data_IF_369765078523
#
_entry.id   IF_369765078523
#
_cell.length_a   1.000
_cell.length_b   1.000
_cell.length_c   1.000
_cell.angle_alpha   90.00
_cell.angle_beta   90.00
_cell.angle_gamma   90.00
#
_symmetry.space_group_name_H-M   'P 1'
#
loop_
_entity.id
_entity.type
_entity.pdbx_description
1 polymer ?
#
# COMPACT_ATOMS: atom_id res chain seq x y z
N UNK A 1 27.38 2.22 -1.50
CA UNK A 1 26.24 2.13 -2.35
C UNK A 1 24.92 0.98 -1.32
N UNK A 2 25.52 0.39 -0.43
CA UNK A 2 24.65 -0.59 0.63
C UNK A 2 24.45 0.96 1.79
N UNK A 3 25.13 2.14 2.15
CA UNK A 3 24.91 2.58 3.76
C UNK A 3 23.92 3.68 2.88
N UNK A 4 23.43 3.73 1.49
CA UNK A 4 22.42 4.38 1.27
C UNK A 4 21.13 3.93 1.88
N UNK A 5 20.77 2.50 1.86
CA UNK A 5 19.63 1.74 2.30
C UNK A 5 19.64 1.11 3.65
N UNK A 6 21.05 1.49 4.57
CA UNK A 6 20.90 1.61 5.89
C UNK A 6 20.33 2.50 6.60
N UNK A 7 19.53 3.04 6.88
CA UNK A 7 19.50 4.28 7.67
C UNK A 7 19.29 3.58 9.42
N UNK A 8 20.39 3.71 10.04
CA UNK A 8 20.73 3.19 10.90
C UNK A 8 19.75 4.60 12.37
N UNK A 9 18.21 4.36 12.05
CA UNK A 9 17.86 4.93 13.12
C UNK A 9 16.25 4.66 13.05
N UNK A 10 15.50 4.97 13.98
CA UNK A 10 14.37 4.38 14.02
C UNK A 10 13.23 5.41 13.85
N UNK A 11 13.93 6.33 12.88
CA UNK A 11 12.70 7.18 11.88
C UNK A 11 12.75 7.07 10.27
N UNK A 12 11.97 6.50 9.62
CA UNK A 12 11.96 6.49 7.68
C UNK A 12 12.56 8.14 7.96
N UNK A 13 12.77 8.59 6.74
CA UNK A 13 12.36 9.67 5.98
C UNK A 13 11.08 9.75 5.74
N UNK A 14 10.56 11.13 5.58
CA UNK A 14 9.23 11.70 4.79
C UNK A 14 9.35 11.85 3.34
N UNK A 15 10.77 12.34 3.17
CA UNK A 15 10.58 12.29 1.47
C UNK A 15 12.43 11.82 1.03
N UNK A 16 12.83 11.41 -0.26
CA UNK A 16 13.99 10.98 -0.61
C UNK A 16 13.78 12.06 -1.43
N UNK A 17 15.34 13.29 -1.73
CA UNK A 17 15.45 13.28 -3.17
C UNK A 17 16.98 12.44 -3.82
N UNK A 18 17.09 12.55 -4.63
CA UNK A 18 18.06 12.03 -5.27
C UNK A 18 18.18 12.47 -6.84
N UNK A 19 19.72 12.49 -6.62
CA UNK A 19 20.62 13.10 -7.95
C UNK A 19 20.06 11.40 -9.16
N UNK A 20 20.21 12.21 -10.04
CA UNK A 20 20.52 11.41 -11.65
C UNK A 20 22.00 10.36 -11.18
N UNK A 21 22.52 10.69 -10.82
CA UNK A 21 24.35 10.42 -10.45
C UNK A 21 24.26 9.88 -9.27
N UNK A 22 24.59 9.45 -8.40
CA UNK A 22 25.12 8.98 -6.97
C UNK A 22 26.45 8.92 -6.72
N UNK A 23 27.41 8.97 -6.66
CA UNK A 23 28.70 7.78 -6.07
C UNK A 23 28.52 6.68 -7.32
N UNK A 24 28.83 7.53 -8.87
CA UNK A 24 28.64 6.29 -10.15
C UNK A 24 27.48 5.60 -9.95
N UNK A 25 26.46 5.77 -9.40
CA UNK A 25 25.37 4.42 -9.59
C UNK A 25 24.14 5.25 -10.26
N UNK A 26 23.29 5.07 -10.80
CA UNK A 26 22.25 5.76 -11.62
C UNK A 26 21.01 5.92 -10.24
N UNK A 27 20.59 6.68 -10.42
CA UNK A 27 19.69 7.09 -9.48
C UNK A 27 18.21 6.46 -9.70
N UNK A 28 18.26 6.14 -11.02
CA UNK A 28 16.75 5.32 -11.10
C UNK A 28 17.20 3.60 -10.60
N UNK A 29 18.30 3.26 -10.50
CA UNK A 29 18.54 1.85 -9.58
C UNK A 29 18.34 2.09 -8.19
N UNK A 30 18.58 3.07 -7.89
CA UNK A 30 18.13 3.80 -6.42
C UNK A 30 16.87 3.61 -6.18
N UNK A 31 15.91 4.24 -6.60
CA UNK A 31 15.02 4.41 -6.93
C UNK A 31 13.99 2.94 -6.56
N UNK A 32 14.46 2.50 -7.67
CA UNK A 32 13.74 0.72 -7.82
C UNK A 32 14.14 0.26 -6.85
N UNK A 33 15.50 0.28 -6.24
CA UNK A 33 15.91 -1.01 -4.78
C UNK A 33 14.89 -0.04 -3.63
N UNK A 34 14.86 1.52 -3.34
CA UNK A 34 13.76 2.13 -2.08
C UNK A 34 12.54 1.30 -2.80
N UNK A 35 11.57 1.84 -3.70
CA UNK A 35 10.58 1.29 -4.58
C UNK A 35 10.30 -0.22 -3.97
N UNK A 36 11.36 -1.28 -4.30
CA UNK A 36 11.05 -2.29 -3.97
C UNK A 36 11.07 -2.79 -2.08
N UNK A 37 11.65 -2.34 -1.64
CA UNK A 37 11.40 -2.48 0.25
C UNK A 37 9.99 -2.54 0.37
N UNK A 38 9.86 -2.76 0.98
CA UNK A 38 8.37 -3.25 1.96
C UNK A 38 8.61 -1.86 2.85
N UNK A 39 9.27 -1.77 3.52
CA UNK A 39 9.62 -0.73 4.48
C UNK A 39 9.55 0.48 4.13
N UNK A 40 9.89 0.69 2.66
CA UNK A 40 10.40 2.13 2.25
C UNK A 40 9.55 2.50 0.89
N UNK A 41 8.70 1.93 0.10
CA UNK A 41 7.62 1.99 -0.92
C UNK A 41 6.83 2.62 -0.78
N UNK A 42 6.50 3.39 0.70
CA UNK A 42 5.69 4.44 0.84
C UNK A 42 5.95 5.28 0.68
N UNK A 43 7.36 5.69 1.00
CA UNK A 43 8.21 7.16 1.24
C UNK A 43 8.58 7.84 -0.51
N UNK A 44 8.02 8.85 -0.14
CA UNK A 44 8.28 9.79 -1.53
C UNK A 44 9.65 10.15 -2.20
N UNK A 45 9.54 9.75 -3.57
CA UNK A 45 10.63 9.69 -3.74
C UNK A 45 10.91 11.27 -5.07
N UNK A 46 11.72 11.80 -5.69
CA UNK A 46 11.64 12.62 -6.03
C UNK A 46 13.14 12.28 -6.87
N UNK A 47 13.36 12.75 -8.23
CA UNK A 47 14.72 11.96 -8.57
C UNK A 47 15.10 13.79 -10.02
N UNK A 48 16.29 14.03 -9.22
CA UNK A 48 16.67 15.28 -10.12
C UNK A 48 17.56 14.49 -11.43
N UNK A 49 17.25 15.41 -12.95
CA UNK A 49 17.68 14.91 -13.74
C UNK A 49 18.58 15.81 -14.54
N UNK A 50 19.53 15.54 -15.56
CA UNK A 50 20.37 16.59 -16.19
C UNK A 50 19.72 17.20 -17.05
N UNK A 51 18.75 16.57 -18.06
CA UNK A 51 18.45 16.93 -18.73
C UNK A 51 16.73 16.91 -19.38
N UNK A 52 16.60 17.94 -19.65
CA UNK A 52 15.01 18.16 -19.70
C UNK A 52 14.14 18.06 -20.78
N UNK A 53 14.28 17.23 -21.80
CA UNK A 53 14.46 16.27 -22.46
C UNK A 53 13.21 15.22 -22.30
N UNK A 54 12.09 14.93 -23.66
CA UNK A 54 11.12 14.13 -23.17
C UNK A 54 11.55 12.42 -23.37
N UNK A 55 12.63 12.22 -23.88
CA UNK A 55 13.44 11.08 -23.94
C UNK A 55 13.80 11.01 -22.06
N UNK A 56 14.53 11.62 -21.81
CA UNK A 56 14.77 11.26 -20.79
C UNK A 56 13.43 11.31 -19.18
N UNK A 57 12.49 11.56 -19.12
CA UNK A 57 11.53 11.58 -18.58
C UNK A 57 11.26 10.06 -19.00
N UNK A 58 10.86 9.62 -20.05
CA UNK A 58 10.18 8.20 -20.29
C UNK A 58 11.22 7.37 -20.02
N UNK A 59 12.63 7.57 -20.37
CA UNK A 59 13.62 6.26 -19.21
C UNK A 59 14.25 6.32 -17.67
N UNK A 60 12.97 7.40 -17.17
CA UNK A 60 13.33 6.88 -15.88
C UNK A 60 11.51 6.93 -14.95
N UNK A 61 10.61 6.96 -16.00
CA UNK A 61 8.93 6.80 -15.84
C UNK A 61 8.77 5.04 -15.30
N UNK A 62 9.73 3.89 -15.52
CA UNK A 62 9.58 2.81 -14.67
C UNK A 62 9.88 2.59 -13.60
N UNK A 63 11.03 3.65 -13.15
CA UNK A 63 11.59 3.11 -11.62
C UNK A 63 10.46 3.81 -10.39
N UNK A 64 9.34 4.03 -10.94
CA UNK A 64 8.79 4.04 -9.62
C UNK A 64 8.66 5.37 -8.90
N UNK A 65 9.11 6.64 -9.27
CA UNK A 65 9.67 7.67 -8.81
C UNK A 65 8.59 8.57 -8.86
N UNK A 66 8.23 9.26 -7.95
CA UNK A 66 7.07 10.04 -7.59
C UNK A 66 7.20 11.36 -8.45
N UNK A 67 8.27 12.04 -9.06
CA UNK A 67 8.30 12.76 -9.28
C UNK A 67 9.76 12.96 -9.60
N UNK A 68 9.99 13.55 -11.21
CA UNK A 68 11.25 13.95 -12.02
C UNK A 68 11.12 15.50 -12.06
N UNK A 69 11.86 16.11 -11.80
CA UNK A 69 12.29 17.36 -11.32
C UNK A 69 14.17 17.60 -12.08
N UNK A 70 13.76 18.91 -13.13
CA UNK A 70 15.58 19.18 -13.36
C UNK A 70 16.41 19.20 -12.31
N UNK A 71 18.04 19.16 -12.42
CA UNK A 71 18.40 19.09 -11.44
C UNK A 71 19.16 21.18 -11.24
N UNK A 72 19.01 21.89 -12.19
CA UNK A 72 18.96 23.19 -12.31
C UNK A 72 17.30 23.71 -11.92
N UNK A 73 16.24 23.00 -11.08
CA UNK A 73 15.52 23.48 -10.59
C UNK A 73 15.73 24.49 -9.22
N UNK A 74 14.65 25.66 -9.56
CA UNK A 74 14.90 27.13 -8.67
C UNK A 74 13.86 26.19 -6.89
N UNK A 75 14.92 26.84 -5.84
CA UNK A 75 15.07 26.22 -4.82
C UNK A 75 13.16 26.65 -4.29
N UNK A 76 12.68 27.18 -4.88
CA UNK A 76 11.13 27.49 -4.39
C UNK A 76 10.41 26.78 -4.94
N UNK A 77 11.06 26.49 -5.98
CA UNK A 77 10.21 24.97 -6.98
C UNK A 77 10.00 23.99 -6.00
N UNK A 78 11.42 23.53 -5.80
CA UNK A 78 11.68 22.12 -5.19
C UNK A 78 10.54 22.21 -3.78
N UNK A 79 10.96 22.89 -3.14
CA UNK A 79 10.28 23.60 -1.65
C UNK A 79 8.85 23.00 -2.34
N UNK A 80 8.21 23.92 -3.00
CA UNK A 80 6.55 23.65 -3.25
C UNK A 80 6.42 22.35 -3.59
N UNK A 81 7.18 21.47 -4.50
CA UNK A 81 7.21 20.04 -5.11
C UNK A 81 7.43 19.06 -3.60
N UNK A 82 8.36 19.31 -2.61
CA UNK A 82 8.42 18.47 -1.13
C UNK A 82 7.16 18.62 -0.74
N UNK A 83 6.64 20.07 -0.65
CA UNK A 83 5.73 20.13 0.53
C UNK A 83 4.30 19.34 -0.10
N UNK A 84 3.87 19.56 -1.65
CA UNK A 84 2.77 19.05 -1.96
C UNK A 84 2.86 17.15 -1.75
N UNK A 85 4.47 16.70 -2.06
CA UNK A 85 4.44 15.61 -1.87
C UNK A 85 4.43 15.00 -0.39
N UNK A 86 4.93 15.17 0.51
CA UNK A 86 4.86 15.37 1.68
C UNK A 86 2.95 15.38 2.38
N UNK A 87 2.41 16.54 1.80
CA UNK A 87 0.83 16.78 2.07
C UNK A 87 0.28 15.59 1.61
N UNK A 88 0.69 14.99 0.57
CA UNK A 88 -0.04 14.12 -0.03
C UNK A 88 0.11 13.00 0.77
N UNK A 89 1.31 12.52 0.82
CA UNK A 89 1.32 11.67 1.62
C UNK A 89 0.79 11.46 3.02
N UNK A 90 0.91 12.82 3.94
CA UNK A 90 0.69 12.60 5.14
C UNK A 90 -1.53 12.44 4.99
N UNK A 91 -1.84 12.71 4.34
CA UNK A 91 -3.28 12.81 3.58
C UNK A 91 -3.51 11.29 3.68
N UNK A 92 -2.58 10.32 2.52
CA UNK A 92 -2.94 9.50 2.47
C UNK A 92 -2.79 8.61 3.52
N UNK A 93 -1.77 8.87 4.81
CA UNK A 93 -1.62 8.30 6.26
C UNK A 93 -2.61 8.28 6.94
N UNK A 94 -3.51 9.66 7.06
CA UNK A 94 -4.58 9.82 7.65
C UNK A 94 -5.34 9.29 7.78
N UNK A 95 -5.86 9.24 5.97
CA UNK A 95 -7.04 8.08 5.58
C UNK A 95 -6.67 6.67 6.07
N UNK A 96 -5.77 6.67 5.66
CA UNK A 96 -5.21 4.92 6.27
C UNK A 96 -5.74 4.80 8.25
N UNK A 97 -5.33 5.63 8.73
CA UNK A 97 -5.42 5.55 10.10
C UNK A 97 -7.22 5.99 10.08
N UNK A 98 -7.46 7.34 9.93
CA UNK A 98 -9.33 6.78 9.94
C UNK A 98 -9.64 5.54 9.30
N UNK A 99 -9.51 4.97 8.28
CA UNK A 99 -10.07 3.81 7.80
C UNK A 99 -9.70 2.09 8.67
N UNK A 100 -8.08 2.68 9.45
CA UNK A 100 -8.27 1.69 9.91
C UNK A 100 -9.29 1.88 11.34
N UNK A 101 -9.54 3.28 12.00
CA UNK A 101 -9.73 3.25 13.03
C UNK A 101 -11.84 3.08 12.50
N UNK A 102 -12.07 3.72 11.48
CA UNK A 102 -13.49 3.92 11.16
C UNK A 102 -13.86 2.57 10.63
N UNK A 103 -12.85 2.12 9.93
CA UNK A 103 -13.49 0.39 9.12
C UNK A 103 -12.92 -0.58 9.56
N UNK A 104 -12.34 -1.05 10.76
CA UNK A 104 -11.98 -2.04 11.59
C UNK A 104 -13.75 -1.76 12.03
N UNK A 105 -14.68 -2.83 11.91
CA UNK A 105 -15.23 -2.98 13.42
C UNK A 105 -14.39 -3.06 14.33
N UNK A 106 -14.71 -2.06 15.20
CA UNK A 106 -13.91 -1.80 16.04
C UNK A 106 -14.01 -3.25 17.12
N UNK A 107 -12.69 -4.04 17.11
CA UNK A 107 -13.13 -5.59 17.62
C UNK A 107 -13.78 -5.00 18.74
N UNK A 108 -14.78 -5.14 19.05
CA UNK A 108 -15.40 -5.22 20.57
C UNK A 108 -14.25 -6.60 21.13
N UNK A 109 -13.18 -5.71 20.50
CA UNK A 109 -12.08 -6.65 21.36
C UNK A 109 -12.25 -5.99 23.03
N UNK A 110 -12.71 -7.26 23.37
CA UNK A 110 -13.11 -6.82 25.18
C UNK A 110 -11.94 -7.43 25.72
N UNK A 111 -10.74 -8.16 25.53
CA UNK A 111 -9.64 -8.12 25.69
C UNK A 111 -8.25 -8.42 24.72
N UNK A 112 -7.19 -8.05 25.70
CA UNK A 112 -6.11 -7.95 24.66
C UNK A 112 -5.38 -9.38 23.51
N UNK A 113 -5.78 -10.72 24.35
CA UNK A 113 -6.22 -11.55 23.55
C UNK A 113 -6.70 -11.23 22.32
N UNK A 114 -7.96 -11.02 21.88
CA UNK A 114 -8.51 -10.51 21.45
C UNK A 114 -7.85 -9.70 19.94
N UNK A 115 -7.32 -8.74 20.38
CA UNK A 115 -6.52 -7.56 19.53
C UNK A 115 -5.16 -8.96 18.69
N UNK A 116 -4.67 -9.33 20.05
CA UNK A 116 -3.47 -10.34 19.46
C UNK A 116 -3.71 -11.16 18.31
N UNK A 117 -4.76 -11.81 18.85
CA UNK A 117 -5.45 -12.49 17.75
C UNK A 117 -5.68 -12.06 16.31
N UNK A 118 -6.71 -11.03 16.48
CA UNK A 118 -6.68 -10.45 15.21
C UNK A 118 -5.27 -9.80 14.73
N UNK A 119 -4.68 -9.16 15.11
CA UNK A 119 -3.72 -8.95 14.28
C UNK A 119 -2.64 -10.12 13.70
N UNK A 120 -2.91 -11.29 14.59
CA UNK A 120 -2.51 -12.69 13.78
C UNK A 120 -2.64 -12.87 12.62
N UNK A 121 -4.52 -12.70 12.71
CA UNK A 121 -4.98 -13.16 11.45
C UNK A 121 -5.04 -12.07 10.42
N UNK A 122 -4.60 -11.14 10.64
CA UNK A 122 -4.65 -9.67 9.55
C UNK A 122 -2.44 -10.26 8.77
N UNK A 123 -1.84 -10.79 9.88
CA UNK A 123 -0.53 -10.84 9.45
C UNK A 123 -0.16 -11.89 8.20
N UNK A 124 -1.46 -12.93 8.97
CA UNK A 124 -1.76 -14.36 8.17
C UNK A 124 -2.13 -14.17 6.63
N UNK A 125 -3.49 -12.98 6.55
CA UNK A 125 -4.06 -12.78 5.57
C UNK A 125 -3.24 -11.74 4.22
N UNK A 126 -2.34 -11.01 5.00
CA UNK A 126 -1.16 -9.91 4.47
C UNK A 126 0.18 -11.03 3.50
N UNK A 127 0.48 -11.81 4.19
CA UNK A 127 1.13 -12.88 3.82
C UNK A 127 0.84 -13.46 2.34
N UNK A 128 -0.30 -13.58 2.28
CA UNK A 128 -0.95 -14.42 1.41
C UNK A 128 -2.20 -14.04 0.49
N UNK A 129 -2.09 -12.93 0.41
CA UNK A 129 -2.86 -11.72 0.08
C UNK A 129 -2.80 -12.30 -1.50
N UNK A 130 -1.79 -12.25 -2.32
CA UNK A 130 -1.83 -13.08 -3.58
C UNK A 130 -2.09 -13.91 -4.12
N UNK A 131 -2.47 -14.80 -2.96
CA UNK A 131 -2.88 -16.48 -3.05
C UNK A 131 -4.19 -16.33 -3.48
N UNK A 132 -4.80 -16.46 -4.65
CA UNK A 132 -6.24 -17.17 -5.10
C UNK A 132 -6.82 -18.02 -4.76
N UNK A 133 -6.41 -18.77 -4.28
CA UNK A 133 -6.84 -20.01 -3.32
C UNK A 133 -6.37 -20.21 -1.85
N UNK A 134 -6.52 -19.34 -0.71
CA UNK A 134 -5.80 -19.20 0.13
C UNK A 134 -7.65 -18.89 1.02
N UNK A 135 -7.87 -20.35 1.57
CA UNK A 135 -8.95 -20.53 1.70
C UNK A 135 -9.52 -20.29 3.29
N UNK A 136 -10.22 -20.33 3.88
CA UNK A 136 -10.98 -20.30 5.84
C UNK A 136 -9.84 -20.95 5.97
N UNK A 137 -10.17 -22.53 5.47
CA UNK A 137 -9.35 -23.70 6.19
C UNK A 137 -8.14 -23.58 6.27
N UNK A 138 -7.23 -23.09 5.06
CA UNK A 138 -5.67 -23.20 5.40
C UNK A 138 -5.78 -21.71 6.04
N UNK A 139 -6.43 -20.48 6.45
CA UNK A 139 -6.20 -19.58 7.45
C UNK A 139 -6.08 -20.14 8.42
N UNK A 140 -7.32 -21.21 8.94
CA UNK A 140 -7.58 -21.87 10.46
C UNK A 140 -6.80 -22.66 10.48
N UNK A 141 -6.06 -23.44 9.58
CA UNK A 141 -4.70 -24.64 10.10
C UNK A 141 -4.04 -23.32 10.28
N UNK A 142 -3.35 -22.35 9.59
CA UNK A 142 -2.25 -21.98 10.12
C UNK A 142 -2.35 -20.65 11.36
N UNK A 143 -3.45 -20.17 11.84
CA UNK A 143 -3.65 -20.52 13.25
C UNK A 143 -3.73 -21.26 14.15
N UNK A 144 -3.66 -22.67 13.90
CA UNK A 144 -3.33 -23.54 14.94
C UNK A 144 -4.76 -23.84 15.08
N UNK A 145 -6.14 -23.58 14.54
CA UNK A 145 -6.96 -24.07 15.27
C UNK A 145 -8.07 -24.88 14.51
N UNK A 146 -8.83 -25.76 14.80
CA UNK A 146 -10.48 -25.94 13.86
C UNK A 146 -11.34 -24.75 13.34
N UNK A 147 -11.33 -25.65 12.65
CA UNK A 147 -12.36 -24.55 11.72
C UNK A 147 -13.78 -24.04 12.39
N UNK A 148 -14.13 -24.73 13.36
CA UNK A 148 -15.86 -24.39 13.80
C UNK A 148 -15.20 -23.37 15.15
N UNK A 149 -14.07 -23.46 15.89
CA UNK A 149 -13.27 -22.77 16.97
C UNK A 149 -12.52 -21.42 16.20
N UNK A 150 -11.96 -21.50 14.80
CA UNK A 150 -11.84 -20.34 14.30
C UNK A 150 -13.04 -19.83 13.83
N UNK A 151 -14.18 -19.98 13.17
CA UNK A 151 -15.34 -19.32 13.04
C UNK A 151 -15.97 -18.67 13.98
N UNK A 152 -16.34 -19.14 15.09
CA UNK A 152 -16.82 -18.65 16.58
C UNK A 152 -15.91 -17.62 16.74
N UNK A 153 -14.79 -17.91 17.25
CA UNK A 153 -14.10 -16.75 17.27
C UNK A 153 -13.77 -15.72 16.78
N UNK A 154 -13.71 -15.50 15.24
CA UNK A 154 -14.19 -14.46 14.24
C UNK A 154 -15.05 -13.89 14.48
N UNK A 155 -16.51 -14.54 14.35
CA UNK A 155 -17.49 -13.92 14.59
C UNK A 155 -17.80 -13.18 15.69
N UNK A 156 -17.28 -13.59 17.16
CA UNK A 156 -17.29 -13.06 18.53
C UNK A 156 -17.20 -11.58 18.29
N UNK A 157 -15.70 -11.84 17.82
CA UNK A 157 -14.86 -10.55 17.91
C UNK A 157 -15.22 -9.17 16.44
N UNK A 158 -15.46 -9.72 15.32
CA UNK A 158 -15.11 -9.09 14.31
C UNK A 158 -16.92 -8.83 14.14
N UNK A 159 -18.13 -9.49 14.81
CA UNK A 159 -19.75 -9.87 13.79
C UNK A 159 -19.53 -10.05 12.35
N UNK A 160 -18.87 -10.44 11.35
CA UNK A 160 -17.65 -11.34 10.33
C UNK A 160 -18.01 -12.60 10.19
N UNK A 161 -18.16 -13.37 9.30
CA UNK A 161 -17.91 -14.79 9.33
C UNK A 161 -16.82 -14.66 8.87
N UNK A 162 -15.33 -15.29 8.57
CA UNK A 162 -14.11 -15.75 8.33
C UNK A 162 -14.18 -15.71 6.86
N UNK A 163 -15.11 -15.65 5.87
CA UNK A 163 -15.03 -15.63 4.59
C UNK A 163 -15.63 -13.69 4.37
N UNK A 164 -16.46 -13.22 4.77
CA UNK A 164 -16.38 -11.58 4.93
C UNK A 164 -15.75 -10.97 5.32
N UNK A 165 -14.79 -11.62 6.74
CA UNK A 165 -13.84 -10.59 7.35
C UNK A 165 -12.43 -11.19 6.03
N UNK A 166 -11.94 -11.81 5.49
CA UNK A 166 -11.49 -11.93 4.34
C UNK A 166 -11.66 -10.97 2.98
N UNK A 167 -12.70 -11.08 2.98
CA UNK A 167 -12.95 -9.99 1.96
C UNK A 167 -13.43 -8.36 2.13
N UNK A 168 -13.40 -8.27 3.55
CA UNK A 168 -13.65 -7.13 4.21
C UNK A 168 -11.92 -6.66 4.11
N UNK A 169 -10.68 -7.78 4.74
CA UNK A 169 -10.02 -7.46 4.37
C UNK A 169 -8.67 -7.18 3.26
N UNK A 170 -9.20 -7.80 2.21
CA UNK A 170 -9.25 -7.72 0.92
C UNK A 170 -9.72 -6.41 0.48
N UNK A 171 -10.62 -5.58 0.46
CA UNK A 171 -11.45 -4.50 -0.11
C UNK A 171 -10.65 -3.22 0.51
N UNK A 172 -10.15 -3.26 2.04
CA UNK A 172 -9.49 -2.39 2.56
C UNK A 172 -8.02 -2.43 2.18
N UNK A 173 -8.28 -3.10 1.96
CA UNK A 173 -5.94 -2.82 0.81
C UNK A 173 -6.32 -2.36 -0.30
N UNK A 174 -7.79 -3.14 -0.84
CA UNK A 174 -7.78 -2.74 -2.49
C UNK A 174 -8.16 -0.77 -2.49
N UNK A 175 -8.85 -0.35 -1.24
CA UNK A 175 -8.92 0.83 -1.16
C UNK A 175 -7.61 1.74 -1.12
N UNK A 176 -6.63 1.61 -0.04
CA UNK A 176 -5.43 1.72 0.10
C UNK A 176 -4.28 1.97 -1.88
N UNK A 177 -4.66 0.92 -2.05
CA UNK A 177 -3.53 0.78 -2.89
C UNK A 177 -4.26 1.68 -4.77
N UNK A 178 -5.66 1.48 -4.41
CA UNK A 178 -6.36 2.90 -5.18
C UNK A 178 -6.26 4.20 -4.96
N UNK A 179 -5.70 4.73 -3.59
CA UNK A 179 -5.74 5.80 -3.41
C UNK A 179 -4.24 6.43 -3.69
N UNK A 180 -3.36 5.48 -3.60
CA UNK A 180 -1.87 5.52 -3.80
C UNK A 180 -1.85 5.46 -5.53
N UNK A 181 -2.71 5.53 -6.46
CA UNK A 181 -2.96 5.85 -8.02
C UNK A 181 -1.29 5.32 -8.55
N UNK A 182 -0.79 4.48 -7.93
CA UNK A 182 0.15 3.51 -8.27
C UNK A 182 0.27 2.21 -9.02
N UNK A 183 -1.17 2.18 -9.15
CA UNK A 183 -0.99 0.37 -10.16
C UNK A 183 -2.37 0.56 -10.51
N UNK A 184 -2.52 -0.23 -11.32
CA UNK A 184 -3.94 -0.29 -12.41
C UNK A 184 -4.75 -1.14 -11.85
N UNK A 185 -5.97 -0.87 -11.82
CA UNK A 185 -7.20 -1.68 -11.25
C UNK A 185 -6.92 -3.24 -11.53
N UNK A 186 -6.14 -3.69 -12.73
CA UNK A 186 -6.00 -4.52 -12.88
C UNK A 186 -4.69 -5.44 -12.06
N UNK A 187 -4.14 -4.66 -12.16
CA UNK A 187 -2.80 -5.14 -11.39
C UNK A 187 -3.42 -5.18 -9.51
N UNK A 188 -4.21 -4.18 -9.34
CA UNK A 188 -4.97 -4.30 -7.86
C UNK A 188 -5.49 -5.44 -7.70
N UNK A 189 -6.36 -6.26 -8.67
CA UNK A 189 -6.88 -7.46 -9.00
C UNK A 189 -6.49 -8.72 -8.65
N UNK A 190 -4.99 -8.39 -9.36
CA UNK A 190 -4.04 -9.61 -9.22
C UNK A 190 -3.34 -9.71 -7.73
N UNK A 191 -2.66 -8.63 -7.12
CA UNK A 191 -2.05 -8.32 -6.17
C UNK A 191 -2.47 -8.88 -5.05
N UNK A 192 -4.39 -8.58 -5.18
CA UNK A 192 -5.11 -9.20 -3.97
C UNK A 192 -5.95 -10.67 -4.15
N UNK A 193 -5.46 -11.25 -5.11
CA UNK A 193 -5.54 -13.15 -5.70
C UNK A 193 -7.19 -12.77 -6.17
N UNK A 194 -7.32 -11.46 -6.73
CA UNK A 194 -9.00 -11.74 -7.62
C UNK A 194 -8.10 -12.63 -8.92
N UNK A 195 -9.17 -13.67 -9.21
CA UNK A 195 -9.33 -13.88 -10.62
C UNK A 195 -9.41 -13.22 -12.16
N UNK A 196 -10.06 -12.17 -11.62
CA UNK A 196 -10.29 -10.96 -12.79
C UNK A 196 -10.74 -9.76 -12.19
N UNK A 197 -10.06 -8.55 -13.53
CA UNK A 197 -10.41 -7.10 -13.07
C UNK A 197 -12.03 -6.63 -12.73
N UNK A 198 -12.46 -7.53 -13.77
CA UNK A 198 -14.57 -7.24 -13.43
C UNK A 198 -15.28 -7.72 -12.10
N UNK A 199 -14.51 -9.23 -11.66
CA UNK A 199 -14.92 -9.34 -11.08
C UNK A 199 -14.99 -9.17 -9.84
N UNK A 200 -13.91 -8.60 -9.52
CA UNK A 200 -12.69 -7.83 -8.38
C UNK A 200 -13.41 -6.29 -8.49
N UNK A 201 -13.86 -5.70 -9.60
CA UNK A 201 -14.61 -4.16 -9.81
C UNK A 201 -15.82 -4.16 -9.33
N UNK A 202 -16.70 -5.75 -9.11
CA UNK A 202 -17.91 -6.01 -9.33
C UNK A 202 -18.28 -6.02 -7.63
N UNK A 203 -17.48 -6.89 -6.54
CA UNK A 203 -17.00 -7.04 -5.46
C UNK A 203 -16.78 -5.48 -4.86
N UNK A 204 -15.82 -4.70 -5.39
CA UNK A 204 -15.53 -3.54 -4.46
C UNK A 204 -16.76 -2.30 -4.55
N UNK A 205 -17.51 -2.28 -6.42
CA UNK A 205 -18.71 -1.61 -6.43
C UNK A 205 -19.85 -2.05 -5.22
N UNK A 206 -20.29 -3.69 -4.91
CA UNK A 206 -21.02 -4.15 -3.80
C UNK A 206 -20.59 -3.73 -2.70
N UNK A 207 -19.38 -3.28 -2.01
CA UNK A 207 -19.09 -2.81 -0.95
C UNK A 207 -18.85 -1.33 -0.38
N UNK A 208 -18.07 -0.80 -1.56
CA UNK A 208 -17.95 0.54 -1.17
C UNK A 208 -19.12 1.51 -2.06
N UNK A 209 -19.92 0.62 -2.92
CA UNK A 209 -21.38 1.24 -3.69
C UNK A 209 -21.08 2.01 -5.00
N UNK A 210 -19.62 2.00 -5.22
CA UNK A 210 -18.60 3.32 -6.23
C UNK A 210 -17.89 2.02 -7.06
N UNK A 211 -17.52 2.31 -8.08
CA UNK A 211 -17.01 1.27 -8.60
C UNK A 211 -15.55 1.72 -9.09
N UNK A 212 -14.42 0.69 -8.86
CA UNK A 212 -12.92 1.24 -8.57
C UNK A 212 -12.39 2.34 -9.36
N UNK A 213 -12.20 2.99 -10.63
CA UNK A 213 -12.57 3.75 -11.36
C UNK A 213 -12.64 5.34 -10.89
N UNK A 214 -14.30 5.02 -10.33
CA UNK A 214 -15.15 5.94 -9.98
C UNK A 214 -14.72 6.77 -8.46
N UNK A 215 -14.02 5.46 -8.01
CA UNK A 215 -13.78 5.76 -6.22
C UNK A 215 -12.46 7.09 -6.21
N UNK A 216 -11.46 6.66 -7.04
CA UNK A 216 -10.66 7.21 -7.59
C UNK A 216 -10.54 8.86 -7.91
N UNK A 217 -11.78 8.86 -8.45
CA UNK A 217 -12.50 10.41 -8.79
C UNK A 217 -12.58 11.21 -7.83
N UNK A 218 -13.46 10.68 -6.20
CA UNK A 218 -14.07 10.98 -6.23
C UNK A 218 -13.26 11.25 -4.65
N UNK A 219 -11.55 10.73 -4.76
CA UNK A 219 -10.80 11.10 -4.06
C UNK A 219 -9.86 12.06 -4.16
N UNK A 220 -9.93 12.06 -5.39
CA UNK A 220 -8.65 13.49 -5.78
C UNK A 220 -9.54 14.30 -6.63
#
# INVERSE_FOLDING_TARGET
PEQILHFSGDRLPDIIVIDETVNGIRGKEICSKIKSNTSMVHIPVILLISNNDNGSYLAHADCGVDKLEPRAINICRLKMDIQILINKHERIMKLLEKNLSDNLPSPTAKSEEDTLFINKVNKLLEKNLSTESYTVDMLSADMGMCRTKFYTKIKEITDKTPTEYMHYFKMNKAKILLVTQQYTVTEIATFLGFCNAKYFGKRFKKFYKVPPTQYIKEVF
#
